data_IF_361991711999
#
_entry.id   IF_361991711999
#
_cell.length_a   1.000
_cell.length_b   1.000
_cell.length_c   1.000
_cell.angle_alpha   90.00
_cell.angle_beta   90.00
_cell.angle_gamma   90.00
#
_symmetry.space_group_name_H-M   'P 1'
#
loop_
_entity.id
_entity.type
_entity.pdbx_description
1 polymer ?
#
# COMPACT_ATOMS: atom_id res chain seq x y z
N UNK A 1 8.49 -26.41 -32.24
CA UNK A 1 7.33 -26.34 -31.41
C UNK A 1 7.30 -28.22 -30.76
N UNK A 2 8.10 -28.27 -29.27
CA UNK A 2 7.84 -29.63 -28.42
C UNK A 2 6.51 -29.08 -27.15
N UNK A 3 5.69 -29.82 -27.30
CA UNK A 3 4.70 -29.87 -25.95
C UNK A 3 5.48 -30.24 -24.98
N UNK A 4 5.54 -29.90 -23.88
CA UNK A 4 6.17 -30.56 -22.50
C UNK A 4 4.91 -30.76 -21.98
N UNK A 5 5.02 -32.36 -21.73
CA UNK A 5 4.38 -32.90 -20.77
C UNK A 5 4.22 -32.71 -19.27
N UNK A 6 3.53 -32.40 -18.61
CA UNK A 6 3.54 -32.49 -17.07
C UNK A 6 3.04 -34.10 -16.36
N UNK A 7 3.44 -34.62 -15.76
CA UNK A 7 3.14 -36.06 -15.03
C UNK A 7 1.95 -35.56 -14.33
N UNK A 8 0.99 -36.50 -14.50
CA UNK A 8 -0.53 -36.46 -13.61
C UNK A 8 0.34 -37.32 -12.27
N UNK A 9 -0.65 -36.92 -10.92
CA UNK A 9 -0.56 -37.70 -9.47
C UNK A 9 -1.71 -38.31 -9.58
N UNK A 10 -1.98 -39.38 -10.00
CA UNK A 10 -3.08 -40.33 -9.58
C UNK A 10 -3.46 -40.45 -7.98
N UNK A 11 -4.45 -40.67 -7.72
CA UNK A 11 -4.84 -40.48 -6.03
C UNK A 11 -5.97 -41.66 -6.17
N UNK A 12 -5.67 -42.60 -5.88
CA UNK A 12 -6.33 -44.30 -5.65
C UNK A 12 -7.84 -44.07 -4.50
N UNK A 13 -8.48 -44.09 -5.20
CA UNK A 13 -10.07 -44.53 -3.78
C UNK A 13 -9.86 -45.99 -3.21
N UNK A 14 -10.04 -46.14 -2.21
CA UNK A 14 -10.83 -47.46 -1.40
C UNK A 14 -12.01 -47.03 -0.88
N UNK A 15 -12.73 -47.81 -1.90
CA UNK A 15 -14.02 -48.10 -1.41
C UNK A 15 -14.34 -49.36 -0.27
N UNK A 16 -14.52 -49.58 0.74
CA UNK A 16 -15.04 -50.45 1.25
C UNK A 16 -16.68 -50.20 2.32
N UNK A 17 -16.96 -51.17 1.97
CA UNK A 17 -18.84 -52.27 2.37
C UNK A 17 -18.71 -52.63 3.50
N UNK A 18 -19.31 -53.22 4.42
CA UNK A 18 -20.21 -53.71 5.28
C UNK A 18 -20.99 -52.73 6.45
N UNK A 19 -22.39 -52.78 6.80
CA UNK A 19 -23.23 -53.93 6.86
C UNK A 19 -23.86 -53.72 7.88
N UNK A 20 -24.99 -53.42 8.13
CA UNK A 20 -26.28 -53.73 9.12
C UNK A 20 -26.26 -54.27 10.57
N UNK A 21 -26.08 -53.86 11.81
CA UNK A 21 -28.03 -54.33 11.91
C UNK A 21 -28.34 -53.09 13.52
N UNK A 22 -29.68 -53.27 13.89
CA UNK A 22 -30.55 -52.58 14.02
C UNK A 22 -30.60 -52.91 15.67
N UNK A 23 -30.74 -52.15 16.78
CA UNK A 23 -31.83 -52.24 17.53
C UNK A 23 -31.63 -50.73 18.53
N UNK A 24 -32.79 -50.54 18.93
CA UNK A 24 -33.23 -49.37 19.48
C UNK A 24 -32.89 -48.75 20.86
N UNK A 25 -33.03 -47.68 21.54
CA UNK A 25 -33.54 -47.40 22.32
C UNK A 25 -33.89 -45.52 22.65
N UNK A 26 -34.73 -44.65 22.62
CA UNK A 26 -35.02 -43.50 22.78
C UNK A 26 -34.20 -43.14 24.04
N UNK A 27 -33.62 -42.15 23.93
CA UNK A 27 -33.32 -41.07 24.61
C UNK A 27 -32.91 -39.56 23.95
N UNK A 28 -34.02 -39.07 24.31
CA UNK A 28 -34.37 -37.12 23.66
C UNK A 28 -32.95 -36.63 24.09
N UNK A 29 -32.06 -36.70 23.67
CA UNK A 29 -31.03 -34.99 23.99
C UNK A 29 -31.12 -33.95 23.14
N UNK A 30 -31.92 -32.92 23.63
CA UNK A 30 -32.04 -31.91 22.80
C UNK A 30 -30.44 -31.30 22.76
N UNK A 31 -30.12 -31.51 21.24
CA UNK A 31 -28.83 -30.91 20.75
C UNK A 31 -29.16 -29.35 20.03
N UNK A 32 -28.89 -28.54 21.24
CA UNK A 32 -28.92 -27.32 20.95
C UNK A 32 -28.14 -26.90 19.67
N UNK A 33 -28.22 -27.22 18.45
CA UNK A 33 -27.08 -26.50 17.12
C UNK A 33 -27.34 -25.19 17.40
N UNK A 34 -25.90 -24.91 18.44
CA UNK A 34 -25.02 -23.76 18.34
C UNK A 34 -24.46 -23.83 16.77
N UNK A 35 -25.17 -23.05 15.90
CA UNK A 35 -24.79 -22.08 14.76
C UNK A 35 -23.54 -21.35 15.12
N UNK A 36 -22.34 -21.80 15.19
CA UNK A 36 -21.10 -21.32 15.46
C UNK A 36 -21.14 -20.35 13.48
N UNK A 37 -21.85 -19.09 13.52
CA UNK A 37 -21.29 -18.47 12.25
C UNK A 37 -20.36 -17.89 12.27
N UNK A 38 -19.14 -18.96 11.73
CA UNK A 38 -17.99 -18.92 11.33
C UNK A 38 -17.84 -17.27 10.62
N UNK A 39 -17.89 -16.16 11.18
CA UNK A 39 -17.72 -14.71 10.43
C UNK A 39 -16.64 -15.10 9.93
N UNK A 40 -16.11 -14.02 8.74
CA UNK A 40 -14.95 -14.03 8.02
C UNK A 40 -13.96 -13.87 9.04
N UNK A 41 -12.63 -14.96 8.98
CA UNK A 41 -11.72 -15.19 9.75
C UNK A 41 -10.97 -14.18 10.25
N UNK A 42 -11.19 -13.38 11.23
CA UNK A 42 -10.75 -12.20 12.01
C UNK A 42 -9.25 -12.82 11.92
N UNK A 43 -8.33 -10.97 11.32
CA UNK A 43 -6.90 -11.11 10.75
C UNK A 43 -6.23 -11.18 12.47
N UNK A 44 -6.01 -12.34 12.62
CA UNK A 44 -5.50 -12.65 14.25
C UNK A 44 -3.61 -12.58 13.74
N UNK A 45 -3.37 -11.75 13.49
CA UNK A 45 -1.61 -12.06 13.24
C UNK A 45 -1.27 -10.54 14.58
N UNK A 46 0.05 -11.08 15.72
CA UNK A 46 0.45 -9.96 16.12
C UNK A 46 0.22 -8.51 15.53
N UNK A 47 -0.71 -7.43 16.01
CA UNK A 47 -0.38 -6.33 15.08
C UNK A 47 0.92 -5.57 15.75
N UNK A 48 1.64 -5.73 15.09
CA UNK A 48 2.37 -4.96 15.22
C UNK A 48 2.40 -3.76 13.88
N UNK A 49 1.73 -2.90 14.50
CA UNK A 49 0.93 -1.39 13.36
C UNK A 49 1.91 -0.95 12.80
N UNK A 50 2.19 -1.76 11.18
CA UNK A 50 2.87 -1.12 10.10
C UNK A 50 2.29 0.34 9.59
N UNK A 51 3.00 1.59 9.27
CA UNK A 51 2.66 2.58 9.18
C UNK A 51 3.97 2.57 7.34
N UNK A 52 3.06 3.94 6.47
CA UNK A 52 3.38 4.29 5.45
C UNK A 52 3.75 5.67 5.33
N UNK A 53 5.32 5.94 5.12
CA UNK A 53 5.52 7.18 5.82
C UNK A 53 4.82 8.02 4.17
N UNK A 54 3.96 9.30 4.61
CA UNK A 54 4.16 10.31 3.66
C UNK A 54 5.41 10.66 3.65
N UNK A 55 5.55 11.22 2.14
CA UNK A 55 6.28 12.31 1.29
C UNK A 55 5.57 13.46 1.17
N UNK A 56 6.02 14.96 1.18
CA UNK A 56 5.66 16.09 0.97
C UNK A 56 5.73 16.28 -0.27
N UNK A 57 4.57 16.62 -1.15
CA UNK A 57 4.04 16.64 -2.72
C UNK A 57 5.55 17.12 -3.38
N UNK A 58 6.36 17.96 -2.56
CA UNK A 58 7.23 18.55 -3.17
C UNK A 58 8.74 17.52 -2.81
N UNK A 59 8.52 16.59 -2.54
CA UNK A 59 9.39 15.77 -1.72
C UNK A 59 9.22 14.25 -3.16
N UNK A 60 8.64 14.19 -4.34
CA UNK A 60 8.11 12.72 -4.41
C UNK A 60 9.71 12.35 -4.69
N UNK A 61 9.90 11.19 -4.60
CA UNK A 61 10.82 10.30 -4.97
C UNK A 61 11.04 9.97 -6.27
N UNK A 62 12.24 10.21 -7.19
CA UNK A 62 12.68 9.84 -8.54
C UNK A 62 13.03 8.43 -8.77
N UNK A 63 12.65 7.51 -9.40
CA UNK A 63 13.13 6.53 -9.89
C UNK A 63 14.07 6.24 -10.33
N UNK A 64 15.41 6.40 -9.74
CA UNK A 64 16.20 6.43 -10.42
C UNK A 64 17.97 5.49 -9.84
N UNK A 65 17.33 4.47 -9.20
CA UNK A 65 17.86 3.88 -8.38
C UNK A 65 19.35 4.19 -7.12
N UNK A 66 18.76 5.25 -7.41
CA UNK A 66 19.45 5.71 -6.26
C UNK A 66 19.26 6.07 -4.68
N UNK A 67 19.68 6.75 -3.79
CA UNK A 67 18.90 6.57 -1.65
C UNK A 67 18.92 8.17 -1.30
N UNK A 68 19.24 8.94 -2.73
CA UNK A 68 19.49 10.21 -1.69
C UNK A 68 18.05 10.96 -1.92
N UNK A 69 16.95 10.78 -2.28
CA UNK A 69 15.73 11.29 -1.78
C UNK A 69 15.02 10.70 -0.71
N UNK A 70 15.32 9.71 -0.43
CA UNK A 70 15.11 8.77 1.17
C UNK A 70 15.69 9.18 2.07
N UNK A 71 16.37 10.45 1.86
CA UNK A 71 17.27 10.59 3.13
C UNK A 71 16.63 11.32 4.63
N UNK A 72 15.69 12.12 3.86
CA UNK A 72 14.63 12.34 4.90
C UNK A 72 13.79 11.54 5.50
N UNK A 73 13.89 10.26 4.84
CA UNK A 73 12.37 9.15 5.71
C UNK A 73 12.96 8.48 6.93
N UNK A 74 12.19 8.45 7.63
CA UNK A 74 12.30 8.12 9.11
C UNK A 74 12.93 6.68 9.18
N UNK A 75 13.80 6.62 9.94
CA UNK A 75 14.30 5.16 10.27
C UNK A 75 13.19 3.94 11.16
N UNK A 76 11.93 4.45 11.68
CA UNK A 76 11.22 4.03 12.50
C UNK A 76 10.50 3.32 11.20
N UNK A 77 9.85 3.43 10.42
CA UNK A 77 9.13 3.03 9.25
C UNK A 77 10.02 2.41 8.14
N UNK A 78 11.67 1.98 8.18
CA UNK A 78 12.11 0.97 7.74
C UNK A 78 11.67 -0.42 8.26
N UNK A 79 11.51 -1.40 7.03
CA UNK A 79 11.30 -2.77 7.85
C UNK A 79 12.62 -3.60 7.31
N UNK A 80 13.45 -3.87 7.97
CA UNK A 80 14.63 -4.97 8.14
C UNK A 80 14.59 -6.44 7.92
N UNK A 81 15.74 -7.22 7.69
CA UNK A 81 16.01 -8.62 7.88
C UNK A 81 15.25 -8.80 9.23
N UNK A 82 15.36 -8.42 10.28
CA UNK A 82 14.90 -8.86 11.59
C UNK A 82 13.45 -8.60 11.62
N UNK A 83 12.66 -8.37 11.01
CA UNK A 83 11.21 -8.45 11.17
C UNK A 83 10.93 -9.51 10.12
N UNK A 84 11.91 -10.38 9.61
CA UNK A 84 11.32 -11.44 8.36
C UNK A 84 11.44 -12.79 9.33
N UNK A 85 10.82 -13.56 8.18
CA UNK A 85 11.02 -15.04 9.01
C UNK A 85 11.37 -16.19 8.15
N UNK A 86 11.96 -16.57 7.82
CA UNK A 86 12.36 -17.81 7.10
C UNK A 86 11.27 -19.14 6.92
N UNK A 87 10.38 -18.92 6.32
CA UNK A 87 9.35 -19.76 6.30
C UNK A 87 9.57 -21.58 5.82
N UNK A 88 10.57 -21.24 4.62
CA UNK A 88 11.72 -22.84 4.18
C UNK A 88 12.12 -23.17 5.54
N UNK A 89 12.18 -22.77 6.38
CA UNK A 89 13.26 -23.59 8.07
C UNK A 89 14.58 -24.16 6.81
N UNK A 90 14.95 -23.55 6.39
CA UNK A 90 16.47 -23.54 6.31
C UNK A 90 17.17 -23.06 6.87
N UNK A 91 16.90 -21.47 7.33
CA UNK A 91 17.69 -20.49 7.75
C UNK A 91 16.82 -20.34 9.56
N UNK A 92 17.51 -20.78 10.65
CA UNK A 92 17.13 -20.88 12.33
C UNK A 92 16.77 -18.98 12.43
N UNK A 93 17.40 -18.37 11.93
CA UNK A 93 17.24 -16.75 12.54
C UNK A 93 18.43 -16.05 11.01
N UNK A 94 18.02 -14.59 11.15
CA UNK A 94 18.28 -13.68 10.07
C UNK A 94 20.08 -13.38 10.38
N UNK A 95 20.89 -13.88 9.08
CA UNK A 95 22.03 -13.35 9.43
C UNK A 95 22.33 -12.61 8.11
N UNK A 96 23.04 -11.18 8.56
CA UNK A 96 23.39 -10.11 7.80
C UNK A 96 24.47 -10.15 6.78
N UNK A 97 25.48 -11.69 7.34
CA UNK A 97 26.05 -11.37 6.41
C UNK A 97 26.32 -12.55 5.39
N UNK A 98 24.64 -13.12 5.28
CA UNK A 98 24.25 -13.85 3.75
C UNK A 98 23.06 -12.81 3.44
N UNK A 99 22.29 -12.63 4.38
CA UNK A 99 21.18 -11.71 3.04
C UNK A 99 20.68 -10.52 4.69
N UNK A 100 20.60 -9.08 4.24
CA UNK A 100 20.86 -7.94 4.93
C UNK A 100 20.00 -7.18 4.13
N UNK A 101 18.79 -6.80 4.24
CA UNK A 101 17.73 -6.65 3.64
C UNK A 101 16.99 -4.83 4.41
N UNK A 102 16.70 -3.85 3.49
CA UNK A 102 15.83 -2.83 4.45
C UNK A 102 14.85 -2.26 3.41
N UNK A 103 13.34 -2.23 3.53
CA UNK A 103 12.53 -1.87 2.38
C UNK A 103 11.81 -0.85 3.60
N UNK A 104 11.97 0.77 2.45
CA UNK A 104 10.88 1.47 2.76
C UNK A 104 10.12 1.50 1.92
N UNK A 105 8.86 2.04 2.65
CA UNK A 105 7.67 2.57 2.24
C UNK A 105 7.06 3.53 2.27
N UNK A 106 6.54 4.50 1.08
CA UNK A 106 6.00 5.53 1.20
C UNK A 106 4.81 6.01 0.17
N UNK A 107 4.06 6.99 0.19
CA UNK A 107 3.15 7.56 -0.22
C UNK A 107 2.95 8.96 -0.20
N UNK A 108 2.19 9.36 -1.22
CA UNK A 108 1.99 11.06 -1.69
C UNK A 108 0.70 11.41 -1.79
N UNK A 109 -0.43 11.99 -0.89
CA UNK A 109 -1.54 12.51 -0.89
C UNK A 109 -1.35 13.11 -2.18
N UNK A 110 -2.55 13.04 -3.39
CA UNK A 110 -3.08 13.14 -4.39
C UNK A 110 -2.21 12.53 -5.39
N UNK A 111 -1.49 11.38 -4.92
CA UNK A 111 -1.12 10.25 -6.10
C UNK A 111 -1.52 8.69 -5.51
N UNK A 112 -2.64 8.05 -6.54
CA UNK A 112 -2.09 6.64 -5.97
C UNK A 112 -1.33 5.95 -6.13
N UNK A 113 -0.18 5.78 -5.62
CA UNK A 113 1.10 5.58 -5.54
C UNK A 113 1.44 5.35 -4.18
N UNK A 114 2.16 4.08 -4.63
CA UNK A 114 3.35 3.56 -3.20
C UNK A 114 4.85 2.99 -3.69
N UNK A 115 5.64 4.11 -2.99
CA UNK A 115 7.08 4.44 -3.59
C UNK A 115 7.81 3.46 -2.79
N UNK A 116 8.48 2.46 -3.39
CA UNK A 116 9.37 0.98 -2.67
C UNK A 116 11.12 2.04 -2.37
N UNK A 117 11.65 1.60 -1.65
CA UNK A 117 13.16 1.37 -1.82
C UNK A 117 13.81 0.50 -1.17
N UNK A 118 13.63 -1.21 -1.79
CA UNK A 118 14.85 -1.88 -1.63
C UNK A 118 16.00 -1.79 -1.92
N UNK A 119 16.80 -1.71 -0.41
CA UNK A 119 18.13 -2.02 -0.58
C UNK A 119 18.48 -3.43 0.22
N UNK A 120 19.40 -4.16 -0.08
CA UNK A 120 20.09 -5.60 -0.21
C UNK A 120 21.26 -5.79 -0.16
N UNK A 121 21.71 -6.75 1.06
CA UNK A 121 23.18 -6.92 0.65
C UNK A 121 22.82 -8.54 0.47
N UNK A 122 23.88 -9.37 -0.08
CA UNK A 122 23.68 -10.56 -0.35
C UNK A 122 24.89 -11.26 -0.40
N UNK A 123 24.93 -12.16 0.13
CA UNK A 123 26.58 -13.07 -0.29
C UNK A 123 26.48 -13.95 -1.79
N UNK A 124 25.49 -14.35 -2.50
CA UNK A 124 25.41 -14.89 -3.49
C UNK A 124 24.13 -14.57 -4.47
N UNK A 125 24.36 -13.79 -4.83
CA UNK A 125 23.57 -13.35 -5.96
C UNK A 125 23.04 -14.36 -7.00
N UNK A 126 21.83 -14.86 -7.64
CA UNK A 126 21.37 -15.51 -8.38
C UNK A 126 20.13 -14.76 -8.99
N UNK A 127 20.34 -14.18 -10.08
CA UNK A 127 19.52 -13.63 -10.86
C UNK A 127 19.48 -13.63 -12.97
N UNK A 128 20.42 -14.70 -13.15
CA UNK A 128 20.88 -14.84 -14.99
C UNK A 128 19.86 -15.86 -15.16
N UNK A 129 19.07 -17.18 -14.29
CA UNK A 129 18.15 -17.86 -14.75
C UNK A 129 17.25 -17.45 -15.74
N UNK A 130 16.46 -18.23 -16.63
CA UNK A 130 15.14 -18.21 -17.00
C UNK A 130 14.15 -18.66 -15.72
N UNK A 131 13.17 -18.13 -16.07
CA UNK A 131 12.05 -18.57 -14.86
C UNK A 131 11.85 -17.62 -13.38
N UNK A 132 11.69 -18.95 -12.41
CA UNK A 132 11.46 -18.49 -11.43
C UNK A 132 12.25 -18.82 -10.20
N UNK A 133 13.37 -18.94 -10.45
CA UNK A 133 14.31 -20.05 -9.72
C UNK A 133 15.50 -18.58 -9.52
N UNK A 134 15.18 -17.29 -8.86
CA UNK A 134 16.44 -16.13 -8.84
C UNK A 134 15.94 -15.71 -7.75
N UNK A 135 16.89 -14.78 -7.25
CA UNK A 135 16.23 -14.16 -5.81
C UNK A 135 15.44 -13.49 -6.02
N UNK A 136 14.50 -12.87 -5.53
CA UNK A 136 13.47 -12.11 -5.81
C UNK A 136 13.19 -11.77 -4.42
N UNK A 137 12.27 -10.23 -4.68
CA UNK A 137 11.16 -9.58 -4.06
C UNK A 137 10.20 -9.84 -4.68
N UNK A 138 9.21 -10.57 -3.50
CA UNK A 138 7.72 -11.20 -3.85
C UNK A 138 6.84 -9.77 -3.38
N UNK A 139 5.82 -9.31 -3.70
CA UNK A 139 5.24 -8.36 -3.28
C UNK A 139 3.72 -8.72 -3.16
N UNK A 140 2.93 -8.56 -2.37
CA UNK A 140 1.55 -8.82 -2.39
C UNK A 140 0.91 -7.47 -1.49
N UNK A 141 0.06 -7.31 -2.46
CA UNK A 141 -0.98 -5.65 -2.60
C UNK A 141 -2.50 -5.52 -2.43
N UNK A 142 -2.79 -5.64 -1.45
CA UNK A 142 -4.52 -5.64 -1.53
C UNK A 142 -4.96 -4.50 -0.39
N UNK A 143 -5.30 -3.48 -1.98
CA UNK A 143 -5.67 -1.58 -1.41
C UNK A 143 -6.79 -1.37 -0.59
N UNK A 144 -7.83 -2.14 -0.59
CA UNK A 144 -9.02 -2.09 -0.18
C UNK A 144 -9.40 -3.14 1.48
N UNK A 145 -8.15 -4.07 1.37
CA UNK A 145 -8.46 -5.35 2.33
C UNK A 145 -9.93 -5.98 2.28
N UNK A 146 -10.07 -5.88 1.11
CA UNK A 146 -11.29 -7.34 0.24
C UNK A 146 -10.75 -8.68 1.01
N UNK A 147 -9.39 -8.78 1.08
CA UNK A 147 -9.07 -10.00 2.06
C UNK A 147 -9.29 -11.31 1.13
N UNK A 148 -8.32 -12.04 1.39
CA UNK A 148 -9.47 -13.85 1.12
C UNK A 148 -8.62 -14.41 -0.07
N UNK A 149 -8.96 -15.34 -1.26
CA UNK A 149 -7.87 -15.96 -2.09
C UNK A 149 -7.72 -14.90 -2.82
N UNK A 150 -6.42 -15.16 -3.24
CA UNK A 150 -6.31 -14.55 -4.91
C UNK A 150 -6.02 -15.46 -5.84
N UNK A 151 -5.67 -16.70 -6.04
CA UNK A 151 -5.42 -17.57 -6.70
C UNK A 151 -6.29 -18.08 -7.60
N UNK A 152 -6.36 -18.86 -8.85
CA UNK A 152 -7.25 -19.75 -9.21
C UNK A 152 -7.77 -20.92 -8.36
N UNK A 153 -7.16 -21.59 -8.08
CA UNK A 153 -7.32 -22.71 -6.65
C UNK A 153 -8.18 -22.49 -5.80
N UNK A 154 -8.61 -21.52 -5.38
CA UNK A 154 -9.11 -20.71 -4.34
C UNK A 154 -10.44 -20.09 -5.13
N UNK A 155 -10.61 -20.31 -6.48
CA UNK A 155 -11.88 -19.38 -6.80
C UNK A 155 -12.95 -20.03 -6.31
N UNK A 156 -13.89 -19.05 -5.85
CA UNK A 156 -15.68 -19.42 -4.86
C UNK A 156 -16.43 -19.85 -6.24
N UNK A 157 -16.40 -20.72 -7.48
CA UNK A 157 -16.96 -21.14 -8.04
C UNK A 157 -15.83 -22.26 -9.08
N UNK A 158 -15.18 -23.20 -8.30
CA UNK A 158 -14.33 -24.33 -8.61
C UNK A 158 -15.22 -25.17 -10.01
N UNK A 159 -16.73 -24.86 -10.21
CA UNK A 159 -17.25 -25.61 -11.25
C UNK A 159 -16.39 -24.92 -12.94
N UNK A 160 -15.76 -23.59 -12.61
CA UNK A 160 -15.62 -23.08 -14.18
C UNK A 160 -14.11 -24.04 -14.21
N UNK A 161 -13.41 -24.02 -15.97
CA UNK A 161 -11.97 -24.26 -16.18
C UNK A 161 -11.37 -23.56 -15.46
N UNK A 162 -9.76 -23.94 -15.39
CA UNK A 162 -8.83 -23.78 -14.48
C UNK A 162 -8.86 -22.18 -15.10
N UNK A 163 -8.62 -22.26 -16.71
CA UNK A 163 -8.05 -21.03 -17.11
C UNK A 163 -8.97 -19.68 -16.56
N UNK A 164 -10.03 -20.73 -16.67
CA UNK A 164 -11.42 -19.24 -16.82
C UNK A 164 -11.55 -18.50 -15.47
N UNK A 165 -11.12 -19.51 -14.27
CA UNK A 165 -10.57 -18.97 -12.55
C UNK A 165 -9.47 -18.17 -13.02
N UNK A 166 -8.62 -18.70 -13.32
CA UNK A 166 -7.13 -17.62 -13.38
C UNK A 166 -7.46 -16.47 -14.04
N UNK A 167 -8.54 -16.29 -15.42
CA UNK A 167 -8.30 -15.31 -15.81
C UNK A 167 -8.97 -14.02 -15.38
N UNK A 168 -10.27 -14.70 -14.53
CA UNK A 168 -11.32 -14.09 -13.56
C UNK A 168 -10.96 -13.49 -12.21
N UNK A 169 -9.61 -14.21 -11.94
CA UNK A 169 -9.77 -14.00 -10.14
C UNK A 169 -8.59 -13.57 -9.94
N UNK A 170 -7.49 -14.42 -10.83
CA UNK A 170 -5.88 -14.75 -10.23
C UNK A 170 -5.06 -13.13 -10.02
N UNK A 171 -5.09 -12.52 -9.33
CA UNK A 171 -4.57 -10.95 -8.73
C UNK A 171 -5.08 -9.90 -8.86
N UNK A 172 -6.84 -10.35 -9.12
CA UNK A 172 -7.85 -9.56 -9.61
C UNK A 172 -7.97 -8.28 -8.27
N UNK A 173 -8.48 -8.53 -7.48
CA UNK A 173 -8.67 -8.09 -6.27
C UNK A 173 -7.46 -7.89 -4.82
N UNK A 174 -6.37 -8.43 -5.25
CA UNK A 174 -5.11 -8.28 -4.56
C UNK A 174 -4.06 -8.63 -5.49
N UNK A 175 -3.12 -7.99 -5.75
CA UNK A 175 -2.36 -7.85 -6.82
C UNK A 175 -1.05 -8.66 -6.14
N UNK A 176 -0.24 -9.41 -7.14
CA UNK A 176 0.71 -9.77 -6.77
C UNK A 176 1.82 -10.16 -7.66
N UNK A 177 2.94 -9.26 -7.38
CA UNK A 177 3.93 -8.59 -8.00
C UNK A 177 5.45 -9.70 -7.69
N UNK A 178 5.77 -10.54 -8.66
CA UNK A 178 7.40 -11.22 -8.39
C UNK A 178 8.68 -10.29 -9.48
N UNK A 179 8.55 -10.04 -8.60
CA UNK A 179 10.01 -8.72 -8.54
C UNK A 179 11.64 -9.35 -8.74
N UNK A 180 11.61 -9.17 -10.07
CA UNK A 180 13.53 -10.14 -10.49
C UNK A 180 14.63 -8.69 -9.71
N UNK A 181 15.28 -9.41 -9.25
CA UNK A 181 16.66 -8.50 -8.49
C UNK A 181 18.14 -9.13 -9.14
N UNK A 182 18.63 -8.07 -10.03
CA UNK A 182 17.58 -7.75 -10.83
C UNK A 182 17.09 -8.00 -12.05
N UNK A 183 16.83 -7.53 -13.03
CA UNK A 183 16.03 -7.85 -14.09
C UNK A 183 16.44 -8.21 -15.36
N UNK A 184 17.94 -9.05 -15.48
CA UNK A 184 19.05 -9.19 -16.42
C UNK A 184 18.44 -10.10 -17.98
N UNK A 185 18.02 -10.05 -18.78
CA UNK A 185 17.59 -10.35 -19.83
C UNK A 185 15.59 -11.08 -19.54
N UNK A 186 15.26 -10.22 -18.65
CA UNK A 186 14.08 -10.33 -18.83
C UNK A 186 13.09 -9.19 -18.43
N UNK A 187 11.54 -9.20 -18.07
CA UNK A 187 11.03 -8.19 -17.34
C UNK A 187 11.13 -8.09 -15.87
N UNK A 188 11.12 -6.94 -15.62
CA UNK A 188 11.25 -6.21 -13.87
C UNK A 188 10.66 -7.36 -13.07
N UNK A 189 9.20 -7.45 -13.32
CA UNK A 189 8.49 -8.31 -12.96
C UNK A 189 7.37 -9.40 -13.33
N UNK A 190 7.32 -10.54 -12.93
CA UNK A 190 6.03 -11.50 -13.04
C UNK A 190 4.55 -10.56 -12.24
N UNK A 191 3.79 -9.92 -12.78
CA UNK A 191 2.52 -9.92 -12.49
C UNK A 191 1.95 -11.39 -12.45
N UNK A 192 1.90 -11.92 -11.19
CA UNK A 192 0.59 -12.98 -11.63
C UNK A 192 -0.60 -12.51 -11.39
N UNK A 193 -1.17 -13.48 -12.44
CA UNK A 193 -2.58 -13.27 -13.11
C UNK A 193 -2.71 -12.74 -14.46
N UNK A 194 -3.89 -12.39 -15.04
CA UNK A 194 -4.28 -12.08 -16.34
C UNK A 194 -4.62 -10.74 -16.44
N UNK A 195 -3.69 -9.25 -15.73
CA UNK A 195 -3.06 -8.41 -15.43
C UNK A 195 -2.10 -7.86 -15.88
N UNK A 196 -0.70 -8.42 -16.86
CA UNK A 196 0.59 -8.07 -17.23
C UNK A 196 0.85 -6.52 -17.39
N UNK A 197 -0.51 -5.45 -17.56
CA UNK A 197 -0.31 -3.83 -17.85
C UNK A 197 0.18 -3.16 -16.58
N UNK A 198 -0.60 -4.15 -15.16
CA UNK A 198 0.02 -3.04 -13.74
C UNK A 198 1.38 -2.78 -13.63
N UNK A 199 2.15 -3.63 -13.99
CA UNK A 199 4.05 -3.43 -14.45
C UNK A 199 4.46 -2.69 -15.09
N UNK A 200 3.40 -2.04 -15.89
CA UNK A 200 3.56 -0.90 -16.85
C UNK A 200 3.60 0.41 -16.76
N UNK A 201 4.04 1.47 -17.50
CA UNK A 201 3.46 2.93 -17.21
C UNK A 201 1.94 3.16 -17.59
N UNK A 202 1.11 3.79 -17.21
CA UNK A 202 1.24 4.64 -15.89
C UNK A 202 1.41 4.14 -14.52
N UNK A 203 1.01 2.53 -14.43
CA UNK A 203 0.64 2.43 -13.18
C UNK A 203 1.93 1.80 -12.21
N UNK A 204 2.85 1.55 -13.07
CA UNK A 204 4.26 0.71 -12.20
C UNK A 204 5.90 1.73 -12.77
N UNK A 205 6.89 1.48 -12.39
CA UNK A 205 7.99 1.89 -12.62
C UNK A 205 8.99 1.39 -11.92
N UNK A 206 10.08 0.97 -12.09
CA UNK A 206 11.45 0.55 -11.54
C UNK A 206 12.76 1.04 -12.62
N UNK A 207 13.87 1.78 -11.21
CA UNK A 207 14.92 1.58 -11.61
C UNK A 207 15.98 0.65 -10.60
N UNK A 208 17.20 0.33 -10.96
CA UNK A 208 17.68 -0.99 -10.51
C UNK A 208 19.49 -0.03 -10.48
N UNK A 209 20.17 -0.11 -9.45
CA UNK A 209 22.18 0.44 -9.27
C UNK A 209 22.59 -1.09 -8.25
N UNK A 210 23.56 -1.40 -9.17
CA UNK A 210 24.42 -2.61 -8.23
C UNK A 210 25.80 -2.85 -9.54
N UNK A 211 26.34 -3.58 -7.96
CA UNK A 211 28.26 -3.76 -9.05
C UNK A 211 28.43 -5.28 -8.50
N UNK A 212 27.44 -5.68 -8.79
CA UNK A 212 27.88 -7.61 -8.35
C UNK A 212 27.57 -8.07 -9.60
N UNK A 213 28.55 -9.49 -9.88
CA UNK A 213 27.93 -10.62 -10.80
C UNK A 213 27.36 -11.92 -10.21
N UNK A 214 26.59 -12.01 -10.95
CA UNK A 214 26.05 -13.43 -10.75
C UNK A 214 27.07 -14.77 -9.64
N UNK A 215 26.02 -14.91 -8.34
CA UNK A 215 26.95 -15.85 -7.84
C UNK A 215 28.10 -15.50 -7.09
N UNK A 216 28.29 -13.92 -7.07
CA UNK A 216 28.61 -12.96 -6.10
C UNK A 216 28.00 -12.08 -5.12
N UNK A 217 29.17 -11.61 -3.92
CA UNK A 217 28.54 -10.77 -3.14
C UNK A 217 28.71 -9.51 -3.61
N UNK A 218 27.42 -8.64 -3.09
CA UNK A 218 27.33 -7.15 -2.97
C UNK A 218 25.67 -6.75 -2.86
N UNK A 219 25.90 -5.28 -3.21
CA UNK A 219 24.50 -4.60 -2.78
C UNK A 219 23.53 -4.26 -4.27
N UNK A 220 22.30 -4.35 -4.03
CA UNK A 220 21.42 -3.72 -4.50
C UNK A 220 20.46 -2.86 -4.48
N UNK A 221 20.56 -2.19 -5.13
CA UNK A 221 19.12 -0.70 -4.71
C UNK A 221 18.32 -1.17 -5.83
N UNK A 222 16.71 -1.53 -5.35
CA UNK A 222 15.86 -1.47 -6.58
C UNK A 222 15.00 -0.33 -6.19
N UNK A 223 14.75 1.15 -6.79
CA UNK A 223 13.66 1.82 -6.39
C UNK A 223 12.36 1.75 -7.41
N UNK A 224 11.26 1.72 -7.02
CA UNK A 224 10.18 1.22 -7.64
C UNK A 224 8.85 2.08 -6.95
N UNK A 225 7.88 2.47 -7.95
CA UNK A 225 6.77 2.43 -7.46
C UNK A 225 5.62 1.72 -8.33
N UNK A 226 4.49 1.89 -7.34
CA UNK A 226 3.35 0.48 -8.39
C UNK A 226 1.35 1.59 -7.85
N UNK A 227 0.91 1.43 -8.60
CA UNK A 227 -0.69 1.74 -8.41
C UNK A 227 -0.89 0.51 -7.71
N UNK A 228 -1.60 0.37 -6.64
CA UNK A 228 -2.61 -0.68 -6.16
C UNK A 228 -4.26 -0.44 -6.53
N UNK A 229 -4.72 -1.59 -6.95
CA UNK A 229 -6.09 -1.39 -7.50
C UNK A 229 -6.97 -2.08 -6.23
N UNK A 230 -8.44 -1.97 -6.00
CA UNK A 230 -9.00 -2.19 -5.81
C UNK A 230 -9.56 -3.89 -6.39
N UNK A 231 -9.73 -3.29 -7.98
CA UNK A 231 -9.89 -4.44 -9.18
C UNK A 231 -9.13 -3.90 -9.76
N UNK A 232 -8.61 -5.22 -10.46
CA UNK A 232 -7.30 -4.93 -12.19
C UNK A 232 -7.41 -6.56 -12.33
N UNK A 233 -8.34 -6.27 -13.68
CA UNK A 233 -8.88 -7.46 -14.62
C UNK A 233 -8.16 -7.40 -15.41
N UNK A 234 -8.29 -9.09 -16.28
CA UNK A 234 -7.98 -8.69 -17.87
C UNK A 234 -8.22 -8.22 -18.59
N UNK A 235 -9.71 -7.33 -18.40
CA UNK A 235 -9.88 -6.54 -19.44
C UNK A 235 -9.16 -5.23 -19.67
N UNK A 236 -8.02 -4.60 -18.74
CA UNK A 236 -7.46 -3.56 -19.03
C UNK A 236 -7.54 -2.76 -17.88
N UNK A 237 -7.29 -1.98 -18.19
CA UNK A 237 -6.99 -0.40 -17.30
C UNK A 237 -8.28 0.22 -17.26
N UNK A 238 -8.91 0.22 -18.55
CA UNK A 238 -10.27 1.25 -18.71
C UNK A 238 -11.17 0.72 -17.77
N UNK A 239 -11.42 -0.50 -17.45
CA UNK A 239 -12.15 -1.29 -16.20
C UNK A 239 -11.41 -1.61 -14.57
N UNK A 240 -10.48 -1.11 -14.34
CA UNK A 240 -9.95 -1.00 -13.30
C UNK A 240 -10.41 -0.15 -12.20
N UNK A 241 -9.95 0.04 -11.37
CA UNK A 241 -10.21 0.64 -9.97
C UNK A 241 -9.02 1.06 -9.27
N UNK A 242 -8.43 2.03 -9.48
CA UNK A 242 -7.35 2.20 -8.19
C UNK A 242 -7.62 2.66 -6.90
N UNK A 243 -7.07 2.13 -6.20
CA UNK A 243 -7.39 2.20 -4.68
C UNK A 243 -6.91 3.90 -4.56
N UNK A 244 -8.06 4.44 -3.93
CA UNK A 244 -7.53 5.69 -3.26
C UNK A 244 -6.99 5.75 -2.21
N UNK A 245 -5.64 6.65 -2.25
CA UNK A 245 -4.97 6.73 -0.92
C UNK A 245 -5.24 8.36 -0.09
N UNK A 246 -5.39 7.39 1.23
CA UNK A 246 -5.70 8.48 2.13
C UNK A 246 -5.19 8.55 3.70
N UNK A 247 -5.18 9.43 4.26
CA UNK A 247 -4.65 9.42 5.49
C UNK A 247 -5.34 8.78 6.39
N UNK A 248 -4.59 7.59 7.51
CA UNK A 248 -4.95 6.80 8.26
C UNK A 248 -5.60 5.69 7.10
N UNK A 249 -5.61 5.33 5.94
CA UNK A 249 -6.12 4.51 5.14
C UNK A 249 -5.46 3.07 5.44
N UNK A 250 -6.25 2.00 5.89
CA UNK A 250 -5.30 1.15 6.50
C UNK A 250 -5.08 -0.24 4.77
N UNK A 251 -3.98 -0.71 4.69
CA UNK A 251 -4.08 -1.60 3.09
C UNK A 251 -3.70 -2.95 4.15
N UNK A 252 -3.65 -3.91 2.71
CA UNK A 252 -3.40 -5.02 2.97
C UNK A 252 -1.35 -5.17 2.15
N UNK A 253 -0.31 -5.16 2.45
CA UNK A 253 0.83 -4.90 2.07
C UNK A 253 2.00 -5.73 2.84
N UNK A 254 2.33 -7.34 2.05
CA UNK A 254 3.23 -7.92 2.62
C UNK A 254 4.07 -8.19 1.42
N UNK A 255 5.46 -9.14 1.78
CA UNK A 255 6.44 -9.02 1.18
C UNK A 255 6.98 -9.98 1.94
N UNK A 256 7.57 -10.96 0.94
CA UNK A 256 8.95 -11.60 1.10
C UNK A 256 10.02 -11.82 -0.03
N UNK A 257 11.22 -12.30 0.61
CA UNK A 257 12.32 -11.78 0.03
C UNK A 257 12.95 -13.43 -0.26
N UNK A 258 13.00 -13.90 -1.80
CA UNK A 258 13.24 -15.29 -2.11
C UNK A 258 14.95 -15.51 -2.23
N UNK A 259 15.67 -16.05 -1.54
CA UNK A 259 16.88 -16.00 -1.73
C UNK A 259 17.64 -17.56 -1.92
N UNK A 260 18.11 -17.25 -3.41
CA UNK A 260 18.98 -18.52 -3.72
C UNK A 260 20.49 -18.88 -3.89
N UNK A 261 21.04 -19.29 -2.48
CA UNK A 261 22.63 -19.80 -2.44
C UNK A 261 22.85 -20.68 -4.12
N UNK A 262 22.02 -21.55 -4.64
CA UNK A 262 22.30 -21.90 -5.51
C UNK A 262 21.45 -22.46 -6.13
N UNK A 263 20.63 -22.21 -7.19
CA UNK A 263 19.63 -22.55 -8.16
C UNK A 263 19.00 -23.59 -8.16
N UNK A 264 20.50 -24.64 -8.25
CA UNK A 264 20.15 -25.93 -8.63
C UNK A 264 19.91 -26.82 -6.86
N UNK A 265 19.89 -26.18 -5.49
CA UNK A 265 20.07 -26.47 -4.57
C UNK A 265 18.77 -25.98 -3.45
N UNK A 266 17.42 -26.69 -3.92
CA UNK A 266 16.35 -25.81 -3.08
C UNK A 266 16.47 -25.85 -2.12
N UNK A 267 17.36 -26.75 -0.82
CA UNK A 267 18.00 -27.20 0.31
C UNK A 267 18.52 -25.70 0.93
N UNK A 268 19.05 -24.50 -0.04
CA UNK A 268 19.81 -23.52 0.13
C UNK A 268 18.59 -22.61 -0.09
N UNK A 269 17.62 -22.43 -0.24
CA UNK A 269 16.33 -21.04 -0.55
C UNK A 269 15.95 -21.01 0.87
N UNK A 270 16.15 -19.71 0.81
CA UNK A 270 15.68 -18.76 2.40
C UNK A 270 13.71 -18.45 1.37
N UNK A 271 13.15 -18.28 2.46
CA UNK A 271 11.66 -17.54 1.87
C UNK A 271 11.08 -16.38 3.29
N UNK A 272 12.14 -15.62 2.97
CA UNK A 272 11.81 -14.44 4.01
C UNK A 272 10.60 -13.47 3.99
N UNK A 273 9.54 -13.60 4.82
CA UNK A 273 8.66 -12.69 4.71
C UNK A 273 8.20 -12.43 5.57
N UNK A 274 7.41 -11.09 5.63
CA UNK A 274 7.10 -10.41 6.58
C UNK A 274 5.65 -11.11 7.15
N UNK A 275 4.87 -11.01 6.65
CA UNK A 275 3.82 -11.71 7.16
C UNK A 275 3.54 -13.28 8.43
N UNK A 276 4.29 -13.82 8.31
CA UNK A 276 4.83 -15.25 8.61
C UNK A 276 4.05 -16.18 8.45
N UNK A 277 3.24 -16.15 7.17
CA UNK A 277 2.54 -17.16 6.81
C UNK A 277 3.15 -17.40 4.97
N UNK A 278 3.73 -18.79 4.69
CA UNK A 278 4.10 -18.76 3.64
C UNK A 278 2.89 -18.93 2.03
N UNK A 279 1.37 -18.64 2.71
CA UNK A 279 0.33 -19.02 2.07
C UNK A 279 0.06 -17.19 1.23
N UNK A 280 0.68 -16.54 2.19
CA UNK A 280 0.15 -15.16 1.94
C UNK A 280 0.43 -14.67 0.45
N UNK A 281 1.02 -15.33 -0.73
CA UNK A 281 1.02 -15.19 -2.13
C UNK A 281 -0.11 -15.24 -3.09
N UNK A 282 -0.94 -16.45 -1.77
CA UNK A 282 -1.98 -16.72 -2.52
C UNK A 282 -3.37 -16.62 -2.07
N UNK A 283 -3.02 -15.64 -0.80
CA UNK A 283 -4.43 -15.30 0.20
C UNK A 283 -4.70 -14.09 1.07
N UNK A 284 -4.37 -12.68 0.73
CA UNK A 284 -3.88 -11.62 1.09
C UNK A 284 -4.38 -11.38 2.63
N UNK A 285 -5.23 -12.02 3.22
CA UNK A 285 -5.96 -11.92 4.78
C UNK A 285 -4.78 -12.23 5.37
N UNK A 286 -3.76 -13.48 4.97
CA UNK A 286 -2.45 -13.93 5.72
C UNK A 286 -1.58 -13.06 5.43
N UNK A 287 -1.82 -11.49 5.09
CA UNK A 287 -0.82 -10.72 4.37
C UNK A 287 -0.27 -10.09 5.87
N UNK A 288 0.04 -8.90 6.20
CA UNK A 288 0.58 -7.75 7.24
C UNK A 288 -0.42 -6.33 7.02
N UNK A 289 -1.15 -6.00 7.76
CA UNK A 289 -1.75 -4.44 7.40
C UNK A 289 -0.79 -3.21 7.81
N UNK A 290 -0.68 -2.46 6.72
CA UNK A 290 -0.24 -0.95 6.49
C UNK A 290 -1.16 0.36 7.14
N UNK A 291 -0.85 1.07 7.86
CA UNK A 291 -1.58 2.19 7.94
C UNK A 291 -0.60 3.24 6.79
N UNK A 292 -1.23 3.97 6.19
CA UNK A 292 -0.81 5.29 5.66
C UNK A 292 -0.95 6.74 6.56
N UNK A 293 -0.02 6.86 6.72
CA UNK A 293 0.67 7.75 8.11
C UNK A 293 0.31 9.49 7.33
N UNK A 294 -0.43 10.37 8.21
CA UNK A 294 -0.52 11.77 7.63
C UNK A 294 0.56 12.53 7.77
N UNK A 295 0.66 13.79 6.68
CA UNK A 295 1.86 14.09 6.86
C UNK A 295 2.23 14.59 7.50
N UNK A 296 3.85 14.34 8.69
CA UNK A 296 4.29 14.81 9.79
C UNK A 296 4.27 16.36 9.79
N UNK A 297 3.93 16.74 10.81
CA UNK A 297 3.95 17.87 11.64
C UNK A 297 5.41 19.09 11.18
N UNK A 298 6.22 18.62 11.32
CA UNK A 298 7.54 19.10 10.87
C UNK A 298 7.63 19.38 9.20
N UNK A 299 6.96 18.43 8.28
CA UNK A 299 7.06 18.57 6.69
C UNK A 299 5.58 19.77 6.12
N UNK A 300 4.95 20.05 6.95
CA UNK A 300 3.61 20.45 6.56
C UNK A 300 4.52 22.53 6.58
N UNK A 301 4.09 22.56 5.34
CA UNK A 301 4.62 23.94 5.02
C UNK A 301 3.61 24.56 6.16
N UNK A 302 4.75 26.18 6.67
CA UNK A 302 4.49 26.61 7.90
C UNK A 302 2.93 27.32 7.70
N UNK A 303 2.34 27.21 8.76
CA UNK A 303 1.04 28.00 8.75
C UNK A 303 1.14 29.67 8.34
N UNK A 304 0.60 30.09 7.35
CA UNK A 304 0.70 31.61 6.96
C UNK A 304 -0.55 32.23 6.97
N UNK A 305 -1.35 33.12 7.12
CA UNK A 305 -2.94 33.39 7.26
C UNK A 305 -2.60 34.20 6.14
N UNK A 306 -3.70 34.44 5.33
CA UNK A 306 -3.58 35.16 4.27
C UNK A 306 -5.28 34.93 3.32
N UNK A 307 -5.48 36.16 3.27
CA UNK A 307 -6.61 36.22 2.78
C UNK A 307 -7.14 37.75 1.64
N UNK A 308 -8.32 37.30 1.16
CA UNK A 308 -8.81 38.23 -0.35
C UNK A 308 -10.33 38.60 0.38
N UNK A 309 -10.73 39.91 -0.16
CA UNK A 309 -12.39 40.04 -0.67
C UNK A 309 -12.57 40.52 -1.47
N UNK A 310 -14.11 40.25 -1.74
CA UNK A 310 -14.66 41.14 -3.02
C UNK A 310 -16.06 41.67 -2.05
N UNK A 311 -16.33 43.37 -2.78
CA UNK A 311 -17.45 44.14 -2.26
C UNK A 311 -18.55 42.86 -3.15
N UNK A 312 -19.64 42.62 -2.89
CA UNK A 312 -20.40 41.68 -3.60
C UNK A 312 -21.69 42.87 -3.26
N UNK A 313 -21.92 43.48 -2.89
CA UNK A 313 -22.90 44.55 -3.05
C UNK A 313 -22.90 45.95 -1.86
N UNK A 314 -22.62 46.93 -3.01
CA UNK A 314 -21.75 47.92 -2.09
C UNK A 314 -23.38 48.43 -1.76
N UNK A 315 -24.56 48.58 -2.07
CA UNK A 315 -25.85 48.90 -1.61
C UNK A 315 -26.33 48.52 -0.30
N UNK A 316 -25.82 47.35 -0.07
CA UNK A 316 -25.78 46.47 1.23
C UNK A 316 -24.63 46.49 1.69
N UNK A 317 -23.76 47.02 1.46
CA UNK A 317 -22.64 47.21 2.54
C UNK A 317 -22.15 45.15 2.28
N UNK A 318 -22.04 44.56 1.29
CA UNK A 318 -21.69 43.36 1.32
C UNK A 318 -20.61 43.20 1.57
N UNK A 319 -19.81 42.72 1.76
CA UNK A 319 -18.48 41.87 1.37
C UNK A 319 -18.31 40.42 1.46
N UNK A 320 -17.88 39.78 0.55
CA UNK A 320 -17.37 38.29 1.11
C UNK A 320 -15.92 38.05 0.90
N UNK A 321 -15.67 37.53 1.85
CA UNK A 321 -14.31 37.19 2.45
C UNK A 321 -13.81 36.29 2.06
N UNK A 322 -12.53 35.56 1.90
CA UNK A 322 -11.84 34.45 1.13
C UNK A 322 -10.53 34.36 1.44
N UNK A 323 -10.52 33.04 2.69
CA UNK A 323 -9.32 32.38 2.97
C UNK A 323 -8.24 31.72 1.81
N UNK A 324 -7.21 32.42 1.91
CA UNK A 324 -6.36 32.47 0.91
C UNK A 324 -4.71 31.94 1.74
N UNK A 325 -4.86 31.13 2.92
CA UNK A 325 -3.92 30.77 4.17
C UNK A 325 -3.46 29.76 3.36
N UNK A 326 -1.87 29.67 3.34
CA UNK A 326 -1.14 28.55 2.94
C UNK A 326 -0.74 27.65 4.48
N UNK A 327 -0.57 26.20 4.37
CA UNK A 327 -0.63 25.16 5.00
C UNK A 327 -1.83 24.58 5.54
N UNK A 328 -2.20 23.53 6.61
CA UNK A 328 -3.14 23.08 7.07
C UNK A 328 -3.58 24.13 8.00
N UNK A 329 -5.14 24.85 7.67
CA UNK A 329 -5.60 25.41 8.54
C UNK A 329 -7.10 24.49 9.24
N UNK A 330 -7.27 24.36 10.95
CA UNK A 330 -8.35 23.32 11.37
C UNK A 330 -9.11 24.38 11.82
N UNK A 331 -8.95 25.80 12.29
CA UNK A 331 -9.86 26.52 12.87
C UNK A 331 -9.60 28.26 12.33
N UNK A 332 -10.44 28.87 11.76
CA UNK A 332 -10.51 30.48 11.41
C UNK A 332 -11.54 31.25 12.36
N UNK A 333 -10.91 32.53 12.63
CA UNK A 333 -11.50 33.71 13.42
C UNK A 333 -11.08 35.08 12.69
N UNK A 334 -12.20 35.13 12.40
CA UNK A 334 -12.16 36.80 11.38
C UNK A 334 -12.80 37.54 12.36
N UNK A 335 -11.86 39.25 12.23
CA UNK A 335 -12.14 39.99 13.38
C UNK A 335 -12.88 40.95 11.96
N UNK A 336 -14.04 41.41 12.00
CA UNK A 336 -14.25 42.43 10.87
C UNK A 336 -13.90 44.06 11.32
N UNK A 337 -13.55 44.04 11.97
CA UNK A 337 -13.03 45.66 12.53
C UNK A 337 -14.39 46.50 13.17
N UNK A 338 -15.88 46.07 13.13
CA UNK A 338 -17.11 46.77 13.50
C UNK A 338 -17.51 46.02 14.64
N UNK A 339 -16.63 45.12 15.34
CA UNK A 339 -17.13 44.86 16.53
C UNK A 339 -17.57 43.38 16.62
N UNK A 340 -17.85 43.25 15.00
CA UNK A 340 -18.42 41.45 14.61
C UNK A 340 -17.35 40.45 14.22
N UNK A 341 -17.72 39.32 14.25
CA UNK A 341 -16.47 38.37 13.95
C UNK A 341 -17.36 36.68 13.31
N UNK A 342 -16.24 35.86 12.40
CA UNK A 342 -16.89 34.64 12.10
C UNK A 342 -15.98 34.01 12.29
N UNK A 343 -16.22 32.24 12.22
CA UNK A 343 -15.55 31.08 12.42
C UNK A 343 -15.64 30.68 11.25
N UNK A 344 -16.37 30.87 10.58
CA UNK A 344 -16.79 30.50 8.93
C UNK A 344 -15.21 30.52 8.13
N UNK A 345 -14.73 29.98 7.09
CA UNK A 345 -13.70 29.63 6.59
C UNK A 345 -13.69 30.85 5.30
N UNK A 346 -14.35 31.17 5.27
CA UNK A 346 -14.95 32.15 3.59
C UNK A 346 -16.64 33.16 4.28
N UNK A 347 -16.44 34.28 4.98
CA UNK A 347 -17.51 34.71 5.03
C UNK A 347 -18.37 35.61 4.86
N UNK A 348 -19.64 36.04 4.63
CA UNK A 348 -20.31 36.91 4.03
C UNK A 348 -20.17 37.77 4.86
N UNK A 349 -19.79 39.25 5.22
CA UNK A 349 -20.11 40.08 6.18
C UNK A 349 -20.90 41.35 5.45
N UNK A 350 -21.64 42.18 6.56
CA UNK A 350 -22.58 42.68 6.10
C UNK A 350 -22.61 44.41 7.01
N UNK A 351 -21.69 45.36 6.44
CA UNK A 351 -21.48 46.51 7.60
C UNK A 351 -22.54 47.55 7.37
N UNK A 352 -23.05 47.28 9.03
CA UNK A 352 -23.81 49.00 9.22
C UNK A 352 -23.38 50.30 8.96
N UNK A 353 -22.57 50.18 8.80
CA UNK A 353 -21.65 51.62 8.58
C UNK A 353 -20.74 52.03 7.44
N UNK A 354 -21.07 52.89 6.98
CA UNK A 354 -20.01 53.67 5.71
C UNK A 354 -18.43 53.35 6.90
N UNK A 355 -17.33 53.37 6.40
CA UNK A 355 -15.86 53.70 7.09
C UNK A 355 -14.94 52.99 6.75
N UNK A 356 -13.75 52.94 7.21
CA UNK A 356 -12.92 52.26 7.15
C UNK A 356 -12.80 51.42 7.99
N UNK A 357 -12.56 50.04 7.85
CA UNK A 357 -12.34 48.91 8.59
C UNK A 357 -10.81 48.34 8.72
N UNK A 358 -10.33 47.60 9.65
CA UNK A 358 -9.68 46.43 10.14
C UNK A 358 -9.83 45.76 10.46
N UNK A 359 -9.40 44.70 9.24
CA UNK A 359 -9.94 43.05 9.07
C UNK A 359 -8.68 42.48 9.42
N UNK A 360 -9.00 41.18 10.40
CA UNK A 360 -8.02 40.53 10.88
C UNK A 360 -8.26 39.35 10.63
N UNK A 361 -7.94 38.00 10.14
CA UNK A 361 -7.73 36.53 9.94
C UNK A 361 -7.13 36.16 10.58
N UNK A 362 -7.38 35.36 11.86
CA UNK A 362 -6.71 34.49 12.58
C UNK A 362 -6.62 33.16 12.08
N UNK A 363 -6.02 31.91 11.77
CA UNK A 363 -5.80 30.88 11.71
C UNK A 363 -4.76 29.58 12.62
N UNK A 364 -5.72 29.01 12.77
CA UNK A 364 -5.11 27.57 13.62
C UNK A 364 -5.35 26.46 12.59
N UNK A 365 -3.81 25.78 13.20
CA UNK A 365 -3.48 24.53 12.87
C UNK A 365 -2.35 23.94 13.16
N UNK A 366 -2.24 22.69 12.69
CA UNK A 366 -1.41 21.35 13.56
C UNK A 366 0.13 22.02 13.16
N UNK A 367 0.35 22.96 11.98
CA UNK A 367 2.06 23.55 12.55
C UNK A 367 2.04 24.70 13.42
N UNK A 368 0.93 24.99 14.05
CA UNK A 368 0.49 26.37 14.88
C UNK A 368 -0.73 27.44 14.97
N UNK A 369 -0.62 28.82 15.21
CA UNK A 369 -0.51 29.67 14.53
C UNK A 369 -0.48 30.61 13.45
N UNK A 370 -1.30 31.46 13.01
CA UNK A 370 -0.76 32.23 12.10
C UNK A 370 -2.17 33.56 11.96
N UNK A 371 -2.26 35.21 11.85
CA UNK A 371 -2.43 36.07 12.10
C UNK A 371 -2.23 37.29 10.86
N UNK A 372 -2.81 37.73 10.10
CA UNK A 372 -3.15 38.77 8.91
C UNK A 372 -3.93 39.51 9.67
N UNK A 373 -3.45 40.87 9.59
CA UNK A 373 -4.33 42.46 9.42
C UNK A 373 -3.94 43.12 7.85
N UNK A 374 -5.41 43.40 7.42
CA UNK A 374 -5.07 44.17 6.43
C UNK A 374 -5.92 45.37 6.78
N UNK A 375 -5.31 46.56 6.63
CA UNK A 375 -5.77 47.78 6.24
C UNK A 375 -6.33 48.12 4.95
N UNK A 376 -7.62 48.53 5.28
CA UNK A 376 -8.17 48.30 3.67
C UNK A 376 -9.23 49.46 3.93
N UNK A 377 -9.06 50.41 2.60
CA UNK A 377 -10.00 51.56 2.85
C UNK A 377 -11.30 50.63 1.90
N UNK A 378 -12.40 50.38 3.39
CA UNK A 378 -13.41 49.47 2.62
C UNK A 378 -14.52 51.08 2.41
N UNK A 379 -14.06 52.14 1.43
CA UNK A 379 -14.98 53.27 1.03
C UNK A 379 -16.78 52.84 1.12
N UNK A 380 -17.05 52.53 1.95
CA UNK A 380 -18.53 52.09 1.52
C UNK A 380 -19.24 53.19 1.81
N UNK A 381 -19.51 53.92 0.61
CA UNK A 381 -20.69 55.40 0.67
C UNK A 381 -21.68 55.15 0.49
#
# INVERSE_FOLDING_TARGET
MKLVHFPYFRCHSLLAYAGNRIIGSSLLVLVSLMLISQGPAAFAQENRGYKIYQFPANMIPRVDGQTDDWASFPSEYVVGTDQLWDDSKHYPAPDPTNLDVKVRVAWIKGLNRLYFLYEAYDDYWDFTLPGLHNDTFELVVDGDLSGGPLIAEQHPNQALPLWDRFVSFHGVHAQNYHIFTPAVGKDWALAWGSQPWIKRLPYANIAYSYKFKPGGPGKLIAEFWITPFDYAGAEGPERAVESVLADHKKIGLTWAVIDYDNVLDETKKGFWNLSKNHKMYGNSSLGTIFTLMPLAVKDQPQLQAQWSFLITDMAKRQVTFRDESQGTVTRWHWDFGDGTTSNEPSPIHHYQKAGNYIVVLSVVGPAGNSRMAKVWEVVLK
#
